data_IF_574892849814
#
_entry.id   IF_574892849814
#
_cell.length_a   1.000
_cell.length_b   1.000
_cell.length_c   1.000
_cell.angle_alpha   90.00
_cell.angle_beta   90.00
_cell.angle_gamma   90.00
#
_symmetry.space_group_name_H-M   'P 1'
#
loop_
_entity.id
_entity.type
_entity.pdbx_description
1 polymer ?
#
# COMPACT_ATOMS: atom_id res chain seq x y z
N UNK A 1 -65.09 -40.89 3.44
CA UNK A 1 -64.75 -39.84 4.33
C UNK A 1 -63.08 -39.53 4.51
N UNK A 2 -62.83 -41.01 5.55
CA UNK A 2 -61.26 -41.15 5.86
C UNK A 2 -60.39 -41.18 4.67
N UNK A 3 -61.18 -41.66 3.06
CA UNK A 3 -59.51 -41.70 2.20
C UNK A 3 -59.28 -40.10 1.94
N UNK A 4 -60.53 -39.41 1.55
CA UNK A 4 -60.13 -37.73 1.23
C UNK A 4 -59.68 -37.04 1.74
N UNK A 5 -59.88 -37.33 3.57
CA UNK A 5 -59.28 -36.43 4.25
C UNK A 5 -57.99 -36.51 4.50
N UNK A 6 -57.21 -38.22 4.06
CA UNK A 6 -55.84 -37.74 4.04
C UNK A 6 -55.39 -37.77 2.29
N UNK A 7 -55.89 -37.72 1.30
CA UNK A 7 -55.65 -36.89 0.15
C UNK A 7 -55.53 -35.65 0.15
N UNK A 8 -56.68 -34.79 0.76
CA UNK A 8 -56.78 -33.22 1.24
C UNK A 8 -55.76 -32.97 2.08
N UNK A 9 -55.35 -33.61 3.38
CA UNK A 9 -53.98 -33.31 4.02
C UNK A 9 -52.88 -33.29 3.24
N UNK A 10 -52.38 -34.33 2.30
CA UNK A 10 -51.55 -34.67 1.87
C UNK A 10 -50.91 -33.52 0.89
N UNK A 11 -52.37 -32.95 0.04
CA UNK A 11 -52.05 -31.87 -0.77
C UNK A 11 -51.92 -30.66 -0.19
N UNK A 12 -52.47 -30.23 0.96
CA UNK A 12 -52.56 -29.08 1.97
C UNK A 12 -50.84 -29.07 2.16
N UNK A 13 -50.03 -30.50 2.50
CA UNK A 13 -48.64 -29.85 2.84
C UNK A 13 -47.84 -29.90 1.63
N UNK A 14 -48.51 -30.00 0.59
CA UNK A 14 -47.40 -29.76 -0.72
C UNK A 14 -47.63 -28.03 -1.20
N UNK A 15 -48.14 -27.41 -0.39
CA UNK A 15 -48.64 -25.99 -0.97
C UNK A 15 -47.67 -24.94 0.44
N UNK A 16 -47.44 -25.95 1.21
CA UNK A 16 -46.36 -25.05 1.56
C UNK A 16 -44.51 -24.66 1.34
N UNK A 17 -44.68 -23.30 1.33
CA UNK A 17 -42.89 -23.19 1.58
C UNK A 17 -42.13 -23.64 2.77
N UNK A 18 -41.09 -24.26 2.47
CA UNK A 18 -40.13 -24.87 3.36
C UNK A 18 -38.88 -23.83 3.54
N UNK A 19 -39.63 -23.04 4.54
CA UNK A 19 -38.29 -22.44 4.95
C UNK A 19 -37.50 -23.06 6.17
N UNK A 20 -35.99 -23.23 6.09
CA UNK A 20 -35.30 -23.61 6.83
C UNK A 20 -34.83 -22.97 8.12
N UNK A 21 -35.10 -23.20 9.26
CA UNK A 21 -34.68 -22.21 10.39
C UNK A 21 -33.72 -22.91 11.13
N UNK A 22 -32.43 -23.08 11.56
CA UNK A 22 -31.61 -23.17 12.55
C UNK A 22 -31.47 -23.19 13.81
N UNK A 23 -31.86 -23.41 14.78
CA UNK A 23 -32.35 -22.53 15.93
C UNK A 23 -33.11 -21.83 15.91
N UNK A 24 -33.57 -20.89 15.50
CA UNK A 24 -35.15 -20.31 15.28
C UNK A 24 -36.44 -21.03 14.88
N UNK A 25 -37.36 -20.42 15.55
CA UNK A 25 -39.03 -20.53 14.83
C UNK A 25 -39.41 -19.25 14.01
N UNK A 26 -39.04 -18.53 13.32
CA UNK A 26 -39.52 -17.73 12.59
C UNK A 26 -38.15 -17.34 11.59
N UNK A 27 -37.68 -18.05 10.61
CA UNK A 27 -37.48 -17.82 9.55
C UNK A 27 -37.22 -16.71 9.31
N UNK A 28 -36.50 -15.44 8.72
CA UNK A 28 -36.14 -14.30 8.34
C UNK A 28 -35.99 -14.49 6.58
N UNK A 29 -35.49 -15.92 6.26
CA UNK A 29 -35.33 -16.45 4.81
C UNK A 29 -35.25 -17.57 4.93
N UNK A 30 -34.74 -18.12 3.51
CA UNK A 30 -35.55 -18.89 2.99
C UNK A 30 -34.69 -20.41 4.03
N UNK A 31 -33.21 -19.95 3.83
CA UNK A 31 -32.50 -20.30 5.27
C UNK A 31 -32.08 -19.57 6.18
N UNK A 32 -32.40 -20.06 7.44
CA UNK A 32 -31.62 -19.02 8.40
C UNK A 32 -30.84 -19.76 9.54
N UNK A 33 -29.62 -19.46 9.42
CA UNK A 33 -29.00 -19.98 10.93
C UNK A 33 -28.44 -18.90 12.08
N UNK A 34 -29.35 -18.98 13.01
CA UNK A 34 -29.06 -18.47 14.17
C UNK A 34 -28.21 -19.03 15.25
N UNK A 35 -27.08 -19.00 14.69
CA UNK A 35 -25.43 -20.15 15.44
C UNK A 35 -24.83 -19.92 14.41
N UNK A 36 -23.64 -21.25 14.11
CA UNK A 36 -22.32 -21.13 13.82
C UNK A 36 -22.57 -21.65 12.65
N UNK A 37 -22.12 -21.15 11.58
CA UNK A 37 -22.09 -22.15 10.16
C UNK A 37 -20.50 -22.24 9.64
N UNK A 38 -20.32 -23.44 9.21
CA UNK A 38 -19.08 -24.07 8.96
C UNK A 38 -19.06 -24.58 7.81
N UNK A 39 -18.23 -24.07 6.83
CA UNK A 39 -18.60 -24.70 5.09
C UNK A 39 -16.71 -25.19 5.10
N UNK A 40 -16.64 -26.23 4.87
CA UNK A 40 -15.80 -27.03 4.84
C UNK A 40 -14.78 -27.05 3.18
N UNK A 41 -15.83 -27.18 2.12
CA UNK A 41 -15.09 -26.97 0.43
C UNK A 41 -14.85 -25.77 0.33
N UNK A 42 -16.29 -25.39 -0.42
CA UNK A 42 -16.80 -24.09 -1.17
C UNK A 42 -18.09 -23.57 -0.66
N UNK A 43 -17.81 -22.35 -1.14
CA UNK A 43 -19.20 -21.09 -1.45
C UNK A 43 -19.43 -20.56 -2.23
N UNK A 44 -20.53 -21.06 -3.19
CA UNK A 44 -20.62 -20.39 -4.24
C UNK A 44 -21.76 -18.95 -3.92
N UNK A 45 -21.60 -18.67 -4.48
CA UNK A 45 -22.52 -17.22 -5.02
C UNK A 45 -22.70 -16.40 -6.64
N UNK A 46 -23.85 -15.66 -6.53
CA UNK A 46 -23.80 -15.40 -7.32
C UNK A 46 -24.62 -15.79 -8.87
N UNK A 47 -25.18 -17.47 -8.81
CA UNK A 47 -25.80 -18.29 -9.40
C UNK A 47 -27.25 -18.22 -9.48
N UNK A 48 -28.56 -19.15 -9.83
CA UNK A 48 -29.45 -18.79 -9.85
C UNK A 48 -29.92 -20.28 -9.71
N UNK A 49 -31.58 -20.50 -9.87
CA UNK A 49 -32.03 -21.96 -9.89
C UNK A 49 -31.34 -22.92 -10.87
N UNK A 50 -30.99 -22.61 -12.20
CA UNK A 50 -29.99 -23.53 -13.45
C UNK A 50 -28.98 -23.02 -13.54
N UNK A 51 -28.44 -22.48 -12.66
CA UNK A 51 -26.84 -22.10 -13.13
C UNK A 51 -26.31 -21.99 -11.63
N UNK A 52 -24.92 -22.30 -11.30
CA UNK A 52 -24.06 -22.80 -10.30
C UNK A 52 -23.41 -21.15 -9.97
N UNK A 53 -23.40 -20.85 -9.09
CA UNK A 53 -22.44 -19.49 -8.35
C UNK A 53 -21.05 -19.53 -8.38
N UNK A 54 -20.16 -18.76 -8.41
CA UNK A 54 -18.62 -18.50 -8.02
C UNK A 54 -17.79 -19.19 -7.10
N UNK A 55 -17.23 -19.82 -6.65
CA UNK A 55 -16.40 -19.94 -5.63
C UNK A 55 -15.38 -19.08 -4.99
N UNK A 56 -15.54 -18.35 -6.34
CA UNK A 56 -14.26 -17.19 -6.48
C UNK A 56 -12.74 -17.80 -6.49
N UNK A 57 -12.53 -17.09 -6.67
CA UNK A 57 -10.56 -17.85 -7.09
C UNK A 57 -9.46 -16.97 -5.89
N UNK A 58 -8.49 -17.75 -5.31
CA UNK A 58 -7.79 -17.64 -4.28
C UNK A 58 -7.11 -15.56 -4.18
N UNK A 59 -7.24 -15.66 -2.85
CA UNK A 59 -7.18 -14.21 -2.98
C UNK A 59 -8.30 -13.23 -3.00
N UNK A 60 -9.46 -13.69 -3.50
CA UNK A 60 -10.68 -12.79 -3.45
C UNK A 60 -11.29 -12.52 -2.12
N UNK A 61 -11.82 -11.32 -1.73
CA UNK A 61 -12.91 -11.43 -0.70
C UNK A 61 -14.51 -11.50 -1.35
N UNK A 62 -15.38 -11.93 -0.41
CA UNK A 62 -16.82 -11.62 -0.58
C UNK A 62 -17.17 -10.18 -0.17
N UNK A 63 -18.20 -9.48 -1.46
CA UNK A 63 -18.42 -8.30 -0.96
C UNK A 63 -20.08 -7.77 -1.31
N UNK A 64 -20.27 -7.54 -0.45
CA UNK A 64 -22.35 -7.17 -0.71
C UNK A 64 -22.12 -6.06 -1.84
N UNK A 65 -23.29 -6.69 -2.70
CA UNK A 65 -23.63 -6.09 -3.98
C UNK A 65 -24.87 -4.97 -3.69
N UNK A 66 -25.21 -4.72 -2.53
CA UNK A 66 -26.06 -4.25 -2.06
C UNK A 66 -27.84 -4.86 -1.78
N UNK A 67 -28.76 -4.89 -1.30
CA UNK A 67 -30.17 -5.06 -1.09
C UNK A 67 -30.23 -5.28 -2.31
N UNK A 68 -30.75 -7.07 -2.68
CA UNK A 68 -31.33 -7.54 -4.01
C UNK A 68 -30.46 -8.14 -4.87
N UNK A 69 -29.58 -7.84 -4.60
CA UNK A 69 -27.98 -8.16 -5.00
C UNK A 69 -27.23 -9.32 -4.46
N UNK A 70 -27.19 -10.05 -5.33
CA UNK A 70 -25.88 -11.56 -4.82
C UNK A 70 -24.52 -10.70 -4.69
N UNK A 71 -24.00 -11.45 -3.71
CA UNK A 71 -22.81 -10.76 -3.19
C UNK A 71 -21.44 -11.18 -4.05
N UNK A 72 -20.34 -10.71 -4.26
CA UNK A 72 -19.51 -10.73 -5.53
C UNK A 72 -18.59 -11.14 -4.57
N UNK A 73 -17.44 -12.44 -5.44
CA UNK A 73 -15.99 -11.97 -5.05
C UNK A 73 -15.60 -11.32 -6.09
N UNK A 74 -14.48 -10.40 -5.23
CA UNK A 74 -13.75 -9.15 -5.50
C UNK A 74 -12.33 -9.34 -4.91
N UNK A 75 -11.36 -8.49 -5.82
CA UNK A 75 -10.01 -8.73 -5.70
C UNK A 75 -9.26 -7.68 -4.78
N UNK A 76 -10.44 -7.40 -3.84
CA UNK A 76 -9.81 -6.76 -2.94
C UNK A 76 -9.85 -5.12 -2.60
N UNK A 77 -10.61 -4.60 -3.53
CA UNK A 77 -10.66 -2.93 -3.76
C UNK A 77 -11.83 -2.51 -3.71
N UNK A 78 -12.38 -2.50 -2.45
CA UNK A 78 -13.59 -1.70 -2.00
C UNK A 78 -13.18 -0.26 -1.29
N UNK A 79 -12.50 0.41 -2.19
CA UNK A 79 -12.65 2.06 -1.99
C UNK A 79 -12.35 2.65 -0.61
N UNK A 80 -11.60 1.46 -0.12
CA UNK A 80 -10.58 2.40 1.34
C UNK A 80 -9.82 1.30 1.73
N UNK A 81 -8.44 0.98 1.68
CA UNK A 81 -7.72 0.04 2.05
C UNK A 81 -6.50 0.87 1.90
N UNK A 82 -6.18 1.78 3.17
CA UNK A 82 -4.40 2.06 3.57
C UNK A 82 -3.90 0.90 3.31
N UNK A 83 -3.70 0.07 2.15
CA UNK A 83 -2.23 -1.03 1.93
C UNK A 83 -1.44 -0.96 2.46
N UNK A 84 -1.15 -1.07 4.14
CA UNK A 84 0.02 -0.52 4.78
C UNK A 84 1.29 -0.74 4.21
N UNK A 85 1.80 0.26 4.92
CA UNK A 85 3.34 0.72 4.29
C UNK A 85 4.12 -0.84 3.80
N UNK A 86 3.93 -0.81 2.30
CA UNK A 86 4.23 -1.96 1.44
C UNK A 86 6.05 -2.81 1.73
N UNK A 87 6.37 -1.86 1.86
CA UNK A 87 7.70 -2.04 2.06
C UNK A 87 8.30 -0.83 2.96
N UNK A 88 9.62 -0.98 3.97
CA UNK A 88 10.48 0.38 4.47
C UNK A 88 11.58 -0.37 3.91
N UNK A 89 11.83 0.73 2.68
CA UNK A 89 12.94 0.77 2.07
C UNK A 89 14.12 1.85 3.26
N UNK A 90 15.45 1.42 3.18
CA UNK A 90 16.55 2.62 3.85
C UNK A 90 17.64 2.61 2.84
N UNK A 91 18.77 3.02 3.08
CA UNK A 91 20.21 3.22 1.82
C UNK A 91 21.40 2.89 3.29
N UNK A 92 21.67 2.22 2.73
CA UNK A 92 23.40 2.51 3.45
C UNK A 92 23.74 4.11 2.94
N UNK A 93 24.71 4.57 3.62
CA UNK A 93 25.31 5.83 3.76
C UNK A 93 26.15 6.01 2.10
N UNK A 94 25.98 6.93 1.58
CA UNK A 94 26.42 7.28 0.32
C UNK A 94 27.59 8.54 0.43
N UNK A 95 28.47 8.69 0.12
CA UNK A 95 29.28 10.26 -0.12
C UNK A 95 28.44 11.36 -0.55
N UNK A 96 28.85 12.17 0.36
CA UNK A 96 28.35 13.74 -0.28
C UNK A 96 29.23 14.12 -1.38
N UNK A 97 28.27 14.50 -2.49
CA UNK A 97 28.56 15.05 -3.59
C UNK A 97 29.61 16.03 -3.36
N UNK A 98 30.43 17.06 -4.68
CA UNK A 98 30.61 18.40 -4.36
C UNK A 98 29.42 19.36 -4.62
N UNK A 99 29.31 20.39 -4.27
CA UNK A 99 28.42 21.46 -3.63
C UNK A 99 27.71 21.48 -5.18
N UNK A 100 26.31 21.75 -4.94
CA UNK A 100 25.50 21.60 -6.31
C UNK A 100 25.49 20.13 -7.12
N UNK A 101 25.87 19.48 -6.62
CA UNK A 101 25.96 18.03 -7.22
C UNK A 101 25.05 16.97 -7.04
N UNK A 102 24.20 16.38 -7.90
CA UNK A 102 22.96 15.89 -7.18
C UNK A 102 24.00 14.09 -6.82
N UNK A 103 23.46 13.45 -6.37
CA UNK A 103 24.03 11.96 -5.52
C UNK A 103 22.52 11.41 -5.75
N UNK A 104 22.24 9.87 -6.42
CA UNK A 104 21.05 8.91 -5.76
C UNK A 104 21.61 8.60 -5.05
N UNK A 105 20.58 8.51 -3.77
CA UNK A 105 20.37 8.07 -2.76
C UNK A 105 20.32 6.29 -2.45
N UNK A 106 20.87 5.33 -2.24
CA UNK A 106 20.93 4.08 -1.59
C UNK A 106 19.77 3.52 -1.21
N UNK A 107 19.00 2.71 -1.68
CA UNK A 107 17.57 1.72 -1.57
C UNK A 107 17.65 0.27 -1.14
N UNK A 108 19.21 0.21 -1.27
CA UNK A 108 19.16 -1.31 -1.33
C UNK A 108 18.48 -2.15 0.16
N UNK A 109 18.65 -1.92 0.96
CA UNK A 109 18.45 -2.16 2.62
C UNK A 109 16.78 -2.20 2.79
N UNK A 110 15.89 -3.27 3.38
CA UNK A 110 14.65 -2.98 3.35
C UNK A 110 14.09 -4.68 2.93
N UNK A 111 12.66 -4.77 3.45
CA UNK A 111 11.93 -6.13 2.89
C UNK A 111 10.47 -5.78 2.27
N UNK A 112 9.74 -6.44 2.24
CA UNK A 112 8.54 -6.13 1.90
C UNK A 112 8.57 -6.43 0.29
N UNK A 113 7.20 -5.63 0.03
CA UNK A 113 6.78 -5.82 -1.68
C UNK A 113 7.52 -4.41 -2.72
N UNK A 114 7.94 -3.72 -2.28
CA UNK A 114 9.12 -2.87 -2.94
C UNK A 114 10.02 -3.63 -3.04
N UNK A 115 10.54 -4.49 -2.20
CA UNK A 115 11.83 -5.33 -2.63
C UNK A 115 11.62 -6.00 -4.29
N UNK A 116 10.22 -6.39 -4.49
CA UNK A 116 10.10 -7.07 -6.12
C UNK A 116 10.21 -5.69 -6.95
N UNK A 117 9.28 -4.48 -6.67
CA UNK A 117 10.00 -2.98 -7.31
C UNK A 117 11.72 -2.86 -7.82
N UNK A 118 12.74 -3.40 -6.70
CA UNK A 118 13.78 -2.75 -6.64
C UNK A 118 14.73 -3.35 -7.75
N UNK A 119 15.03 -2.72 -8.78
CA UNK A 119 15.94 -2.70 -10.42
C UNK A 119 17.25 -2.90 -9.95
N UNK A 120 17.74 -1.96 -8.70
CA UNK A 120 19.33 -1.80 -8.38
C UNK A 120 19.03 -0.92 -6.96
N UNK A 121 20.33 -0.68 -6.55
CA UNK A 121 20.62 -0.26 -5.18
C UNK A 121 19.92 1.44 -4.85
N UNK A 122 19.91 1.56 -6.22
CA UNK A 122 19.26 3.42 -6.14
C UNK A 122 17.88 3.23 -6.87
N UNK A 123 17.64 2.41 -7.98
CA UNK A 123 16.22 2.66 -8.13
C UNK A 123 15.53 1.71 -8.47
N UNK A 124 14.10 2.34 -8.31
CA UNK A 124 12.81 1.33 -8.39
C UNK A 124 12.42 1.64 -9.64
N UNK A 125 11.77 0.25 -9.88
CA UNK A 125 10.88 0.14 -11.49
C UNK A 125 9.54 -0.18 -10.84
N UNK A 126 8.26 0.36 -11.38
CA UNK A 126 7.34 -0.23 -11.10
C UNK A 126 6.75 -1.17 -12.39
N UNK A 127 6.33 -2.72 -11.20
CA UNK A 127 6.39 -3.84 -11.94
C UNK A 127 5.09 -3.64 -12.83
N UNK A 128 4.71 -4.58 -13.98
CA UNK A 128 3.46 -4.64 -15.08
C UNK A 128 1.99 -4.51 -13.85
N UNK A 129 1.13 -4.28 -14.40
CA UNK A 129 -0.17 -4.12 -13.44
C UNK A 129 0.08 -3.11 -12.01
N UNK A 130 0.77 -2.72 -11.68
CA UNK A 130 1.50 -1.64 -10.86
C UNK A 130 0.86 0.01 -11.10
N UNK A 131 0.30 0.19 -12.00
CA UNK A 131 -0.34 1.49 -12.21
C UNK A 131 -0.82 2.31 -11.35
N UNK A 132 -0.99 3.37 -11.19
CA UNK A 132 -2.06 3.99 -10.14
C UNK A 132 -1.41 5.23 -9.61
N UNK A 133 -1.91 6.08 -8.59
CA UNK A 133 -1.50 6.95 -7.53
C UNK A 133 -1.10 6.45 -6.54
N UNK A 134 -0.05 7.37 -6.35
CA UNK A 134 0.93 6.33 -5.07
C UNK A 134 1.34 7.57 -4.10
N UNK A 135 1.22 7.86 -2.22
CA UNK A 135 1.65 8.41 -1.84
C UNK A 135 3.03 8.00 -1.55
N UNK A 136 4.19 8.57 -2.20
CA UNK A 136 5.98 8.41 -1.63
C UNK A 136 5.94 9.16 -0.48
N UNK A 137 6.54 9.12 0.64
CA UNK A 137 6.90 9.51 1.78
C UNK A 137 8.27 8.43 2.01
N UNK A 138 9.64 10.03 2.07
CA UNK A 138 10.95 9.20 2.45
C UNK A 138 10.97 10.39 3.84
N UNK A 139 12.50 9.88 4.09
CA UNK A 139 13.28 10.28 5.31
C UNK A 139 14.99 10.18 4.88
N UNK A 140 15.65 11.52 4.52
CA UNK A 140 16.64 11.58 4.13
C UNK A 140 17.45 11.94 5.28
N UNK A 141 18.98 11.64 5.80
CA UNK A 141 19.64 12.15 6.83
C UNK A 141 20.77 12.79 6.08
N UNK A 142 21.49 13.81 6.26
CA UNK A 142 22.96 14.25 6.02
C UNK A 142 23.55 13.80 7.14
N UNK A 143 24.68 13.33 7.43
CA UNK A 143 25.63 13.01 8.38
C UNK A 143 26.48 14.36 7.98
N UNK A 144 26.90 14.84 9.34
CA UNK A 144 27.76 15.92 9.81
C UNK A 144 28.86 15.75 10.42
N UNK A 145 30.04 16.25 10.18
CA UNK A 145 31.14 15.68 11.48
C UNK A 145 32.11 16.77 11.12
N UNK A 146 32.52 17.95 12.18
CA UNK A 146 33.03 18.97 11.88
C UNK A 146 32.22 20.01 12.07
N UNK A 147 32.33 21.36 11.81
CA UNK A 147 32.58 22.76 11.96
C UNK A 147 31.04 23.15 10.74
N UNK A 148 30.07 23.65 10.82
CA UNK A 148 29.73 24.58 9.76
C UNK A 148 29.91 25.88 9.92
N UNK A 149 30.84 26.47 9.31
CA UNK A 149 31.53 28.22 9.03
C UNK A 149 30.23 28.60 8.64
N UNK A 150 29.61 28.35 7.61
CA UNK A 150 28.68 28.99 7.24
C UNK A 150 27.10 27.72 6.82
N UNK A 151 25.62 28.17 6.96
CA UNK A 151 24.57 27.58 6.95
C UNK A 151 24.44 26.87 5.34
N UNK A 152 24.11 25.30 5.57
CA UNK A 152 24.14 24.81 4.76
C UNK A 152 22.62 24.66 4.01
N UNK A 153 22.14 24.44 2.59
CA UNK A 153 21.01 23.34 2.73
C UNK A 153 21.23 22.03 2.15
N UNK A 154 20.31 20.94 2.36
CA UNK A 154 20.21 19.82 1.96
C UNK A 154 18.83 19.56 1.47
N UNK A 155 18.47 18.71 0.13
CA UNK A 155 17.36 18.56 -0.14
C UNK A 155 17.55 17.39 -0.43
N UNK A 156 16.38 16.48 -0.68
CA UNK A 156 15.91 15.51 -1.72
C UNK A 156 15.04 15.57 -2.94
N UNK A 157 15.31 15.07 -3.97
CA UNK A 157 14.64 15.28 -5.09
C UNK A 157 14.31 13.71 -5.85
N UNK A 158 12.79 14.37 -6.07
CA UNK A 158 12.01 13.01 -6.83
C UNK A 158 12.32 12.73 -7.93
N UNK A 159 13.05 11.44 -9.16
CA UNK A 159 12.31 11.41 -10.07
C UNK A 159 11.62 10.24 -10.65
N UNK A 160 11.14 10.85 -11.83
CA UNK A 160 9.84 9.41 -12.29
C UNK A 160 11.16 9.57 -13.84
N UNK A 161 11.30 8.37 -14.30
CA UNK A 161 12.50 8.70 -15.35
C UNK A 161 13.64 9.86 -15.28
N UNK A 162 13.82 10.24 -15.79
CA UNK A 162 14.46 11.49 -16.29
C UNK A 162 13.95 13.09 -15.71
N UNK A 163 12.38 12.86 -15.40
CA UNK A 163 11.30 14.24 -15.04
C UNK A 163 11.59 14.50 -13.65
N UNK A 164 12.06 14.71 -13.00
CA UNK A 164 12.03 15.88 -12.26
C UNK A 164 10.64 16.17 -11.52
N UNK A 165 9.43 15.39 -10.26
CA UNK A 165 9.04 15.84 -9.48
C UNK A 165 8.86 17.37 -8.98
N UNK A 166 8.87 18.27 -9.03
CA UNK A 166 9.04 19.29 -8.46
C UNK A 166 7.61 19.72 -7.36
N UNK A 167 7.66 20.37 -6.70
CA UNK A 167 9.11 20.63 -6.24
C UNK A 167 10.07 20.09 -4.85
N UNK A 168 11.10 20.09 -5.54
CA UNK A 168 12.20 19.44 -4.29
C UNK A 168 12.15 19.75 -3.29
N UNK A 169 12.45 18.94 -2.21
CA UNK A 169 12.12 19.21 -1.06
C UNK A 169 13.70 19.43 -0.29
N UNK A 170 13.35 20.86 0.77
CA UNK A 170 14.87 21.23 1.02
C UNK A 170 14.36 21.87 2.74
N UNK A 171 16.24 22.06 3.36
CA UNK A 171 15.91 22.60 4.73
C UNK A 171 17.63 22.76 4.61
N UNK A 172 17.60 23.87 5.58
CA UNK A 172 18.64 24.58 6.10
C UNK A 172 19.30 23.72 7.35
N UNK A 173 20.76 23.89 7.19
CA UNK A 173 21.52 23.39 8.62
C UNK A 173 21.81 24.65 8.94
N UNK A 174 21.99 25.19 10.35
CA UNK A 174 22.43 26.58 10.38
C UNK A 174 23.85 26.36 11.26
N UNK A 175 24.77 27.46 10.88
CA UNK A 175 26.43 27.62 10.85
C UNK A 175 26.19 27.26 12.50
N UNK A 176 27.20 26.59 12.95
CA UNK A 176 28.03 26.01 14.10
C UNK A 176 29.18 26.99 14.13
N UNK A 177 29.29 28.18 14.51
CA UNK A 177 30.38 29.02 14.20
C UNK A 177 31.39 28.61 15.07
N UNK A 178 31.08 28.31 16.86
CA UNK A 178 32.08 27.68 17.75
C UNK A 178 31.38 26.56 18.40
N UNK A 179 32.80 24.86 17.81
CA UNK A 179 31.96 23.55 18.15
C UNK A 179 32.31 23.08 16.91
N UNK A 180 32.57 21.73 17.35
CA UNK A 180 32.45 20.87 15.96
C UNK A 180 30.97 20.02 16.56
N UNK A 181 30.32 19.76 15.33
CA UNK A 181 29.79 18.44 15.57
C UNK A 181 30.52 17.14 15.65
N UNK A 182 29.90 16.21 15.77
CA UNK A 182 30.40 14.86 16.64
C UNK A 182 29.28 13.68 15.58
N UNK A 183 29.67 13.50 14.22
CA UNK A 183 28.63 12.46 14.19
C UNK A 183 27.58 12.51 14.01
N UNK A 184 27.11 14.07 13.98
CA UNK A 184 25.01 14.47 13.78
C UNK A 184 24.52 14.09 12.52
N UNK A 185 23.77 13.49 12.71
CA UNK A 185 22.28 13.22 11.32
C UNK A 185 21.70 14.26 11.15
N UNK A 186 21.26 15.31 10.39
CA UNK A 186 20.36 16.08 10.08
C UNK A 186 19.52 15.60 9.19
N UNK A 187 18.05 15.22 9.56
CA UNK A 187 17.14 14.54 8.71
C UNK A 187 15.48 15.43 7.85
N UNK A 188 16.05 15.35 6.78
CA UNK A 188 14.21 15.95 6.10
C UNK A 188 13.27 14.87 5.55
N UNK A 189 12.28 15.05 6.13
CA UNK A 189 10.99 14.19 5.68
C UNK A 189 9.95 14.74 4.82
N UNK A 190 9.36 14.21 3.37
CA UNK A 190 8.76 14.60 2.30
C UNK A 190 7.51 13.53 2.34
N UNK A 191 6.66 14.12 1.86
CA UNK A 191 5.75 12.94 1.45
C UNK A 191 5.10 13.89 -0.37
N UNK A 192 4.50 13.08 -1.23
CA UNK A 192 4.54 13.88 -2.43
C UNK A 192 3.71 12.40 -3.12
N UNK A 193 2.48 12.77 -3.83
CA UNK A 193 1.29 12.11 -4.60
C UNK A 193 1.90 12.04 -6.01
N UNK A 194 2.87 10.89 -6.37
CA UNK A 194 2.78 10.32 -7.64
C UNK A 194 1.87 9.51 -8.44
N UNK A 195 1.60 10.33 -9.82
CA UNK A 195 0.99 9.12 -10.59
C UNK A 195 2.10 8.16 -11.56
N UNK A 196 1.79 6.80 -11.12
CA UNK A 196 2.97 6.14 -11.97
C UNK A 196 2.14 4.97 -12.82
N UNK A 197 3.06 4.78 -13.73
CA UNK A 197 2.95 3.56 -14.33
C UNK A 197 3.60 2.81 -14.83
N UNK A 198 3.37 0.86 -15.43
CA UNK A 198 4.36 0.23 -15.25
C UNK A 198 5.44 0.04 -15.92
N UNK A 199 6.53 -0.10 -15.29
CA UNK A 199 7.98 0.49 -16.46
C UNK A 199 8.83 1.66 -16.11
N UNK A 200 7.67 2.96 -15.34
CA UNK A 200 8.17 4.05 -14.68
C UNK A 200 9.21 4.02 -13.72
N UNK A 201 10.17 4.65 -14.05
CA UNK A 201 11.63 4.46 -13.03
C UNK A 201 11.79 5.32 -12.12
N UNK A 202 11.88 4.94 -11.13
CA UNK A 202 11.40 6.54 -9.45
C UNK A 202 13.32 6.08 -9.18
N UNK A 203 13.73 7.05 -8.78
CA UNK A 203 15.10 7.80 -7.96
C UNK A 203 15.39 8.94 -7.00
N UNK A 204 15.29 8.68 -5.90
CA UNK A 204 15.94 9.63 -4.97
C UNK A 204 16.68 10.34 -5.13
N UNK A 205 17.39 11.25 -4.77
CA UNK A 205 18.79 12.15 -5.11
C UNK A 205 19.11 12.86 -4.26
N UNK A 206 20.03 13.37 -3.29
CA UNK A 206 20.59 13.89 -2.43
C UNK A 206 21.13 15.07 -2.86
N UNK A 207 20.63 16.47 -2.43
CA UNK A 207 21.59 17.46 -2.82
C UNK A 207 22.08 18.41 -1.71
N UNK A 208 23.35 18.88 -1.88
CA UNK A 208 23.73 19.92 -1.06
C UNK A 208 23.95 21.32 -1.63
N UNK A 209 23.43 22.37 -1.33
CA UNK A 209 23.58 23.59 -1.77
C UNK A 209 24.22 24.49 -0.45
N UNK A 210 25.23 25.57 -0.91
CA UNK A 210 26.07 26.26 0.04
C UNK A 210 26.89 25.87 0.86
N UNK A 211 27.41 24.95 0.47
CA UNK A 211 27.96 23.88 1.07
C UNK A 211 30.08 24.73 0.62
N UNK A 212 30.40 24.41 1.39
CA UNK A 212 31.83 24.67 1.66
C UNK A 212 32.53 24.49 2.84
N UNK A 213 33.58 23.41 2.69
CA UNK A 213 34.20 22.46 3.57
C UNK A 213 34.18 21.01 3.22
N UNK A 214 34.24 20.41 4.64
CA UNK A 214 34.45 18.87 4.57
C UNK A 214 33.69 18.63 5.78
N UNK A 215 32.75 19.31 6.19
CA UNK A 215 32.11 18.59 7.31
C UNK A 215 30.78 17.87 6.81
N UNK A 216 30.51 17.92 5.59
CA UNK A 216 29.22 16.77 5.52
C UNK A 216 30.07 15.94 4.60
N UNK A 217 29.48 14.27 5.19
CA UNK A 217 29.93 13.09 5.10
C UNK A 217 29.18 11.90 4.12
N UNK A 218 27.96 11.98 4.48
CA UNK A 218 27.37 11.18 3.65
C UNK A 218 25.83 11.75 3.48
N UNK A 219 24.97 10.99 2.92
CA UNK A 219 23.85 11.36 2.91
C UNK A 219 23.44 9.68 2.77
N UNK A 220 22.10 9.82 3.36
CA UNK A 220 21.53 8.56 3.57
C UNK A 220 20.03 8.59 3.45
N UNK A 221 19.16 7.52 2.91
CA UNK A 221 17.68 7.65 2.89
C UNK A 221 17.42 6.54 4.55
N UNK A 222 17.40 7.06 4.37
CA UNK A 222 16.88 6.81 6.55
C UNK A 222 15.47 5.50 6.35
N UNK A 223 14.32 6.30 5.36
CA UNK A 223 13.42 5.54 5.26
C UNK A 223 12.20 6.25 3.94
N UNK A 224 12.23 4.84 3.33
CA UNK A 224 11.15 5.25 2.10
C UNK A 224 10.14 4.12 2.49
N UNK A 225 8.33 4.53 2.50
CA UNK A 225 7.97 4.30 1.96
C UNK A 225 6.71 4.78 0.70
N UNK A 226 6.08 3.72 0.10
CA UNK A 226 5.40 3.87 -1.51
C UNK A 226 3.90 3.11 -0.93
N UNK A 227 3.13 3.95 -0.59
CA UNK A 227 1.71 3.30 -0.52
C UNK A 227 0.20 3.79 -1.83
N UNK A 228 0.02 2.56 -2.31
CA UNK A 228 -0.92 3.00 -3.37
C UNK A 228 -1.94 3.81 -2.48
N UNK A 229 -2.50 4.66 -3.63
CA UNK A 229 -3.81 5.41 -3.04
C UNK A 229 -4.70 5.62 -4.12
N UNK A 230 -5.77 4.83 -3.42
CA UNK A 230 -6.85 4.34 -4.48
C UNK A 230 -8.01 4.96 -3.66
#
# INVERSE_FOLDING_TARGET
>A
MKNYLLIGAFLACTLLSAQVGIKTTTPQKDLHVNGSLQVVNELNVGGDAATAGSAGVTGQILTSAGPGNPPVWSNGNNGSTIVGYSALLSGAEVSVPANNVLKDLDMSLGTGSLTAWRSSATTLTVPAGMDGNYLLTFTSALKVDGAIPSSYFFGTYIYVGTTLQAPASFTSIGAVASGNLNNNEFTLTSSKILTLAAGDVIKLRGLLYNYSGSSAQSFRLARLSLEKIN
#
